data_IF_182420632012
#
_entry.id   IF_182420632012
#
_cell.length_a   1.000
_cell.length_b   1.000
_cell.length_c   1.000
_cell.angle_alpha   90.00
_cell.angle_beta   90.00
_cell.angle_gamma   90.00
#
_symmetry.space_group_name_H-M   'P 1'
#
loop_
_entity.id
_entity.type
_entity.pdbx_description
1 polymer ?
#
# COMPACT_ATOMS: atom_id res chain seq x y z
N UNK A 1 3.99 -12.38 -7.73
CA UNK A 1 2.79 -11.81 -7.06
C UNK A 1 1.65 -11.89 -8.30
N UNK A 2 0.19 -12.12 -7.91
CA UNK A 2 -0.84 -11.38 -8.99
C UNK A 2 -0.92 -10.12 -9.45
N UNK A 3 -1.89 -9.76 -10.52
CA UNK A 3 -1.82 -8.21 -10.57
C UNK A 3 -2.43 -7.60 -9.06
N UNK A 4 -3.94 -7.96 -8.54
CA UNK A 4 -3.98 -8.00 -7.22
C UNK A 4 -3.20 -7.64 -6.46
N UNK A 5 -2.27 -8.23 -5.87
CA UNK A 5 -1.45 -8.30 -5.02
C UNK A 5 -0.53 -7.44 -5.51
N UNK A 6 0.12 -6.78 -6.38
CA UNK A 6 1.19 -5.73 -6.82
C UNK A 6 0.45 -4.60 -7.00
N UNK A 7 -0.69 -4.35 -7.29
CA UNK A 7 -1.26 -3.61 -7.34
C UNK A 7 -1.74 -2.81 -5.84
N UNK A 8 -1.99 -3.76 -4.95
CA UNK A 8 -2.14 -3.34 -3.54
C UNK A 8 -0.80 -2.85 -2.72
N UNK A 9 -0.36 -3.62 -3.15
CA UNK A 9 1.44 -3.62 -2.92
C UNK A 9 1.94 -2.09 -3.28
N UNK A 10 1.76 -1.79 -4.70
CA UNK A 10 2.20 -0.24 -4.78
C UNK A 10 1.46 0.65 -4.66
N UNK A 11 0.48 0.43 -4.29
CA UNK A 11 -0.52 1.24 -2.84
C UNK A 11 -0.20 1.77 -1.83
N UNK A 12 0.57 0.27 -1.40
CA UNK A 12 1.16 0.48 0.58
C UNK A 12 2.40 0.92 -0.03
N UNK A 13 2.79 1.29 -0.67
CA UNK A 13 4.51 1.67 -1.21
C UNK A 13 3.95 3.31 -0.86
N UNK A 14 3.34 3.76 -1.47
CA UNK A 14 2.77 4.82 -1.85
C UNK A 14 2.30 5.45 -0.01
N UNK A 15 1.87 4.84 0.47
CA UNK A 15 0.88 5.01 1.67
C UNK A 15 2.45 5.07 2.76
N UNK A 16 3.13 4.45 2.46
CA UNK A 16 4.80 4.13 3.24
C UNK A 16 5.31 5.23 3.30
N UNK A 17 5.39 6.00 2.16
CA UNK A 17 5.76 7.30 1.95
C UNK A 17 4.67 8.36 2.04
N UNK A 18 3.62 8.34 3.02
CA UNK A 18 2.82 9.32 3.83
C UNK A 18 2.88 9.47 5.15
N UNK A 19 3.82 10.51 5.14
CA UNK A 19 3.86 10.37 7.34
C UNK A 19 2.67 10.65 7.84
N UNK A 20 1.61 10.81 7.30
CA UNK A 20 0.46 11.23 8.12
C UNK A 20 -0.11 9.69 8.20
N UNK A 21 0.01 9.01 8.05
CA UNK A 21 -0.53 7.68 8.08
C UNK A 21 0.45 6.22 8.27
N UNK A 22 1.67 6.80 7.87
CA UNK A 22 2.77 5.84 8.20
C UNK A 22 4.05 5.92 9.30
N UNK A 23 4.73 5.16 9.91
CA UNK A 23 6.07 5.18 10.80
C UNK A 23 6.94 4.50 10.37
N UNK A 24 7.97 4.72 10.27
CA UNK A 24 9.07 4.08 10.15
C UNK A 24 9.81 3.88 11.20
N UNK A 25 10.22 2.15 11.34
CA UNK A 25 11.32 1.91 12.66
C UNK A 25 12.44 1.75 11.77
N UNK A 26 13.39 2.51 12.16
CA UNK A 26 14.72 2.71 11.78
C UNK A 26 15.41 1.88 12.28
N UNK A 27 15.32 1.18 13.19
CA UNK A 27 16.33 -0.38 13.98
C UNK A 27 15.79 -1.53 12.27
N UNK A 28 14.79 -1.34 12.03
CA UNK A 28 14.20 -2.81 10.57
C UNK A 28 14.26 -2.45 9.62
N UNK A 29 13.74 -1.10 9.23
CA UNK A 29 13.44 -0.41 8.22
C UNK A 29 12.21 -0.88 7.68
N UNK A 30 11.46 -1.53 8.53
CA UNK A 30 9.81 -1.99 8.51
C UNK A 30 9.20 -0.40 8.29
N UNK A 31 8.02 -0.68 7.63
CA UNK A 31 6.92 0.94 7.78
C UNK A 31 5.50 0.52 8.17
N UNK A 32 5.19 0.89 8.92
CA UNK A 32 4.16 0.44 9.58
C UNK A 32 2.95 1.68 9.11
N UNK A 33 1.95 0.98 8.52
CA UNK A 33 1.03 2.16 7.98
C UNK A 33 -0.61 1.60 8.74
N UNK A 34 -1.20 2.69 9.01
CA UNK A 34 -2.32 2.82 9.59
C UNK A 34 -3.20 3.24 8.97
N UNK A 35 -4.79 3.72 9.45
CA UNK A 35 -5.27 4.60 9.01
C UNK A 35 -5.58 4.50 7.13
N UNK A 36 -5.88 3.09 7.11
CA UNK A 36 -6.21 3.37 5.17
C UNK A 36 -7.07 4.17 4.77
N UNK A 37 -6.63 4.71 3.40
CA UNK A 37 -7.78 5.92 3.06
C UNK A 37 -9.24 5.49 2.48
N UNK A 38 -10.46 6.17 3.04
CA UNK A 38 -11.92 5.83 2.49
C UNK A 38 -11.57 6.31 0.96
N UNK A 39 -12.39 5.61 -0.10
CA UNK A 39 -13.10 5.86 -1.11
C UNK A 39 -13.91 7.30 -0.99
N UNK A 40 -13.94 8.29 -2.26
CA UNK A 40 -14.57 9.41 -2.57
C UNK A 40 -14.95 9.06 -3.82
N UNK A 41 -16.47 8.28 -3.74
CA UNK A 41 -16.95 7.37 -4.92
C UNK A 41 -16.27 6.49 -5.69
N UNK A 42 -15.43 6.80 -6.97
CA UNK A 42 -14.59 5.77 -7.70
C UNK A 42 -13.15 5.81 -7.13
N UNK A 43 -12.77 6.78 -6.53
CA UNK A 43 -11.18 7.33 -5.83
C UNK A 43 -11.04 7.74 -4.37
N UNK A 44 -9.70 7.39 -4.51
CA UNK A 44 -9.51 8.04 -2.82
C UNK A 44 -8.02 8.41 -3.19
N UNK A 45 -7.42 9.38 -2.30
CA UNK A 45 -6.44 10.34 -2.13
C UNK A 45 -5.57 8.95 -1.34
N UNK A 46 -3.99 9.27 -1.89
CA UNK A 46 -3.32 8.21 -1.00
C UNK A 46 -1.70 9.52 -0.96
N UNK A 47 -1.57 10.46 -0.01
CA UNK A 47 -1.05 11.27 -0.36
C UNK A 47 -1.41 12.45 -0.98
N UNK A 48 0.03 12.28 -2.09
CA UNK A 48 -0.07 13.50 -3.12
C UNK A 48 -0.48 12.62 -4.39
N UNK A 49 -1.23 11.48 -4.60
CA UNK A 49 -1.57 10.36 -5.56
C UNK A 49 -2.91 10.40 -5.64
N UNK A 50 -3.69 10.18 -6.52
CA UNK A 50 -4.95 9.54 -6.63
C UNK A 50 -5.33 8.05 -7.46
N UNK A 51 -5.79 7.42 -6.65
CA UNK A 51 -6.26 5.71 -6.96
C UNK A 51 -7.21 5.84 -7.37
N UNK A 52 -7.51 4.95 -8.13
CA UNK A 52 -9.01 4.69 -9.08
C UNK A 52 -9.61 3.03 -7.97
N UNK A 53 -10.85 3.56 -7.49
CA UNK A 53 -10.62 2.51 -6.65
C UNK A 53 -11.11 0.91 -6.99
N UNK A 54 -11.20 1.00 -8.13
CA UNK A 54 -10.81 -0.54 -9.08
C UNK A 54 -9.46 -0.77 -9.03
N UNK A 55 -8.58 -0.06 -9.11
CA UNK A 55 -7.68 -1.04 -8.66
C UNK A 55 -6.47 -0.81 -7.42
N UNK A 56 -7.82 -0.56 -6.19
CA UNK A 56 -7.40 -0.57 -5.15
C UNK A 56 -8.34 -1.67 -4.20
N UNK A 57 -8.86 -2.93 -4.91
CA UNK A 57 -10.08 -3.99 -4.38
C UNK A 57 -9.46 -4.64 -3.67
N UNK A 58 -8.15 -5.28 -3.17
CA UNK A 58 -7.12 -5.80 -2.75
C UNK A 58 -7.00 -5.09 -0.94
N UNK A 59 -6.75 -3.38 -1.10
CA UNK A 59 -6.78 -2.58 -0.05
C UNK A 59 -6.80 -3.06 1.47
N UNK A 60 -7.97 -3.70 1.30
CA UNK A 60 -8.48 -4.47 2.68
C UNK A 60 -8.76 -5.48 2.76
N UNK A 61 -8.34 -6.70 1.59
CA UNK A 61 -8.57 -8.28 1.29
C UNK A 61 -7.55 -9.21 1.92
N UNK A 62 -7.88 -9.45 3.35
CA UNK A 62 -7.03 -10.53 4.65
C UNK A 62 -6.13 -11.20 3.58
N UNK A 63 -6.88 -12.16 2.44
CA UNK A 63 -5.87 -12.65 1.88
C UNK A 63 -4.93 -11.82 0.63
N UNK A 64 -4.61 -11.22 0.53
CA UNK A 64 -3.72 -10.25 -0.27
C UNK A 64 -2.60 -10.06 0.36
N UNK A 65 -3.03 -9.45 2.35
CA UNK A 65 -2.35 -9.50 2.96
C UNK A 65 -1.36 -10.52 3.42
N UNK A 66 -2.19 -11.79 3.78
CA UNK A 66 -1.70 -12.85 3.72
C UNK A 66 -0.32 -13.58 2.27
N UNK A 67 -0.60 -13.11 1.57
CA UNK A 67 0.31 -13.40 0.47
C UNK A 67 1.28 -12.62 0.53
N UNK A 68 1.18 -11.32 0.83
CA UNK A 68 2.58 -10.80 0.85
C UNK A 68 3.06 -10.89 1.81
N UNK A 69 2.52 -11.57 2.95
CA UNK A 69 3.23 -11.78 4.48
C UNK A 69 4.17 -12.74 3.78
N UNK A 70 3.36 -13.64 3.31
CA UNK A 70 4.27 -14.99 2.90
C UNK A 70 5.54 -14.93 1.95
N UNK A 71 5.76 -14.07 1.33
CA UNK A 71 6.35 -13.34 0.00
C UNK A 71 7.73 -12.14 1.42
N UNK A 72 7.30 -12.16 2.49
CA UNK A 72 8.31 -11.72 3.10
C UNK A 72 8.57 -9.92 2.86
N UNK A 73 6.98 -9.65 2.18
CA UNK A 73 7.31 -8.28 1.66
C UNK A 73 6.02 -7.46 3.14
N UNK A 74 5.61 -8.10 3.81
CA UNK A 74 4.93 -7.17 4.73
C UNK A 74 4.51 -8.19 6.27
N UNK A 75 4.06 -7.43 6.97
CA UNK A 75 3.44 -8.27 8.49
C UNK A 75 2.23 -7.82 8.25
N UNK A 76 1.15 -8.73 8.31
CA UNK A 76 -0.16 -8.24 8.78
C UNK A 76 -0.70 -8.14 9.88
N UNK A 77 -1.29 -6.96 10.56
CA UNK A 77 -2.07 -6.81 11.35
C UNK A 77 -3.40 -6.12 11.63
N UNK A 78 -4.18 -7.47 9.90
CA UNK A 78 -5.39 -7.21 9.83
C UNK A 78 -6.41 -7.00 10.75
N UNK A 79 -7.70 -6.13 10.78
CA UNK A 79 -7.58 -5.25 9.47
C UNK A 79 -6.71 -3.71 10.23
N UNK A 80 -5.94 -3.64 11.26
CA UNK A 80 -5.47 -2.17 11.95
C UNK A 80 -4.49 -1.73 11.44
N UNK A 81 -3.52 -2.66 10.92
CA UNK A 81 -2.08 -1.90 10.52
C UNK A 81 -1.40 -2.81 9.60
N UNK A 82 -0.25 -2.68 8.60
CA UNK A 82 0.09 -3.80 7.95
C UNK A 82 1.57 -2.83 7.80
N UNK A 83 2.55 -3.80 7.68
CA UNK A 83 3.68 -3.32 8.43
C UNK A 83 4.48 -3.76 6.87
N UNK A 84 5.41 -2.87 5.96
CA UNK A 84 6.07 -3.35 4.81
C UNK A 84 7.53 -3.75 5.52
N UNK A 85 8.17 -4.80 5.06
CA UNK A 85 9.23 -5.26 5.14
C UNK A 85 10.30 -3.79 4.17
N UNK A 86 11.65 -4.30 4.71
CA UNK A 86 12.46 -3.21 3.45
C UNK A 86 12.32 -3.59 2.24
N UNK A 87 12.65 -5.05 2.42
CA UNK A 87 12.13 -5.61 0.77
C UNK A 87 11.06 -5.08 0.40
N UNK A 88 9.77 -5.06 1.27
CA UNK A 88 8.57 -4.73 0.21
C UNK A 88 8.57 -3.52 0.36
N UNK A 89 8.67 -2.01 0.92
CA UNK A 89 9.03 -0.97 0.18
C UNK A 89 10.26 -0.63 -0.92
N UNK A 90 10.85 -1.29 -1.28
CA UNK A 90 11.91 -1.21 -2.34
C UNK A 90 11.27 -2.15 -3.58
N UNK A 91 10.36 -3.04 -3.29
CA UNK A 91 9.51 -3.65 -4.42
C UNK A 91 9.44 -3.64 -5.63
N UNK A 92 9.91 -4.01 -6.87
CA UNK A 92 9.22 -3.34 -7.97
C UNK A 92 8.65 -3.74 -8.59
N UNK A 93 7.12 -3.23 -8.33
CA UNK A 93 5.64 -3.62 -9.08
C UNK A 93 5.39 -3.62 -10.39
N UNK A 94 6.50 -2.26 -10.47
CA UNK A 94 5.71 -1.87 -12.21
C UNK A 94 4.82 -1.17 -12.33
N UNK A 95 3.79 -0.72 -11.43
CA UNK A 95 2.33 -0.16 -11.24
C UNK A 95 2.52 1.16 -10.86
N UNK A 96 3.38 1.63 -10.36
CA UNK A 96 3.59 3.07 -9.32
C UNK A 96 2.75 4.06 -10.86
N UNK A 97 3.05 4.10 -11.91
CA UNK A 97 2.95 5.23 -12.87
C UNK A 97 1.34 5.03 -13.56
N UNK A 98 0.83 3.76 -13.50
CA UNK A 98 -0.50 3.43 -13.61
C UNK A 98 -1.51 3.74 -12.94
N UNK A 99 -1.09 3.33 -11.52
CA UNK A 99 -2.56 3.53 -10.88
C UNK A 99 -2.34 4.55 -9.48
N UNK A 100 -0.72 4.82 -9.26
CA UNK A 100 -0.83 6.71 -9.20
C UNK A 100 -0.58 7.61 -9.75
N UNK A 101 -2.02 7.91 -9.63
CA UNK A 101 -2.39 9.38 -10.40
C UNK A 101 -2.05 10.83 -9.21
N UNK A 102 -1.13 11.89 -10.54
CA UNK A 102 -1.19 13.14 -9.56
C UNK A 102 -2.46 13.50 -9.46
N UNK A 103 -2.71 14.03 -8.88
CA UNK A 103 -3.67 15.48 -8.33
C UNK A 103 -3.16 16.70 -8.24
N UNK A 104 -2.78 17.08 -10.12
CA UNK A 104 -2.29 17.70 -10.77
C UNK A 104 -3.54 18.81 -10.74
N UNK A 105 -4.25 19.66 -9.74
CA UNK A 105 -5.06 20.51 -10.05
C UNK A 105 -5.19 21.68 -9.13
#
# INVERSE_FOLDING_TARGET
LNALQLKTLTILQQLARTPMVSAKDEATGEVVIRNLPQPHGDHFHCGDAVVMSKDATGLRNRAVWVALERKGLARSMFPDAIALSAEGVKYETGLGERILLRADH
#
